data_IF_640926676803
#
_entry.id   IF_640926676803
#
_cell.length_a   1.000
_cell.length_b   1.000
_cell.length_c   1.000
_cell.angle_alpha   90.00
_cell.angle_beta   90.00
_cell.angle_gamma   90.00
#
_symmetry.space_group_name_H-M   'P 1'
#
loop_
_entity.id
_entity.type
_entity.pdbx_description
1 polymer ?
#
# COMPACT_ATOMS: atom_id res chain seq x y z
N UNK A 1 -13.08 11.97 10.72
CA UNK A 1 -13.28 10.39 10.61
C UNK A 1 -11.64 9.75 9.65
N UNK A 2 -11.33 9.45 10.94
CA UNK A 2 -9.60 8.80 10.68
C UNK A 2 -9.89 7.57 10.29
N UNK A 3 -9.70 6.94 8.85
CA UNK A 3 -10.12 6.48 8.46
C UNK A 3 -8.71 4.99 9.12
N UNK A 4 -9.62 4.71 9.64
CA UNK A 4 -7.73 3.60 10.79
C UNK A 4 -7.41 2.69 9.45
N UNK A 5 -6.20 2.82 8.84
CA UNK A 5 -5.62 1.78 8.07
C UNK A 5 -5.13 0.54 8.97
N UNK A 6 -6.52 0.04 9.35
CA UNK A 6 -6.16 -1.92 10.31
C UNK A 6 -5.30 -2.65 9.90
N UNK A 7 -3.95 -2.42 10.66
CA UNK A 7 -2.75 -3.67 10.59
C UNK A 7 -3.67 -4.94 10.78
N UNK A 8 -4.03 -5.70 10.03
CA UNK A 8 -4.17 -7.00 10.05
C UNK A 8 -3.48 -8.01 10.70
N UNK A 9 -3.31 -7.56 12.24
CA UNK A 9 -2.49 -8.71 12.97
C UNK A 9 -3.24 -10.75 12.79
N UNK A 10 -2.39 -11.05 11.95
CA UNK A 10 -2.83 -12.42 12.15
C UNK A 10 -3.03 -13.18 13.11
N UNK A 11 -4.27 -13.24 13.80
CA UNK A 11 -4.27 -14.00 15.08
C UNK A 11 -4.65 -15.64 14.71
N UNK A 12 -4.10 -15.98 14.34
CA UNK A 12 -4.20 -17.51 14.43
C UNK A 12 -4.90 -18.24 15.57
N UNK A 13 -6.38 -18.30 15.00
CA UNK A 13 -7.56 -18.82 15.76
C UNK A 13 -8.12 -19.77 15.00
N UNK A 14 -7.84 -21.05 15.05
CA UNK A 14 -8.36 -22.36 14.69
C UNK A 14 -9.90 -22.57 15.25
N UNK A 15 -10.61 -22.27 14.47
CA UNK A 15 -12.42 -22.88 14.67
C UNK A 15 -12.74 -23.08 13.48
N UNK A 16 -12.65 -24.27 13.51
CA UNK A 16 -13.57 -25.23 12.57
C UNK A 16 -15.26 -24.62 12.01
N UNK A 17 -15.37 -24.47 10.35
CA UNK A 17 -17.11 -24.80 10.13
C UNK A 17 -17.25 -23.22 9.29
N UNK A 18 -17.46 -23.88 7.75
CA UNK A 18 -17.70 -23.77 6.55
C UNK A 18 -16.62 -22.88 5.68
N UNK A 19 -16.14 -24.25 4.83
CA UNK A 19 -15.98 -23.76 3.66
C UNK A 19 -16.35 -22.84 2.48
N UNK A 20 -16.23 -21.83 2.59
CA UNK A 20 -16.60 -21.11 1.14
C UNK A 20 -15.59 -20.84 0.31
N UNK A 21 -15.04 -21.62 -0.92
CA UNK A 21 -14.35 -22.10 -1.70
C UNK A 21 -13.96 -20.92 -2.31
N UNK A 22 -12.98 -19.14 -1.98
CA UNK A 22 -13.13 -18.78 -2.72
C UNK A 22 -11.51 -18.91 -2.85
N UNK A 23 -10.35 -19.42 -3.60
CA UNK A 23 -9.23 -19.32 -3.41
C UNK A 23 -9.07 -18.38 -3.94
N UNK A 24 -9.07 -17.71 -3.73
CA UNK A 24 -8.25 -16.25 -3.98
C UNK A 24 -6.77 -16.74 -3.64
N UNK A 25 -6.01 -16.75 -4.86
CA UNK A 25 -4.31 -17.76 -4.42
C UNK A 25 -3.79 -16.37 -3.90
N UNK A 26 -3.68 -16.67 -2.88
CA UNK A 26 -2.50 -15.75 -1.65
C UNK A 26 -1.43 -15.55 -2.33
N UNK A 27 -0.82 -13.88 -2.86
CA UNK A 27 0.40 -13.85 -3.30
C UNK A 27 0.99 -13.44 -2.04
N UNK A 28 2.21 -14.12 -2.32
CA UNK A 28 3.18 -14.63 -1.33
C UNK A 28 4.70 -13.57 -1.83
N UNK A 29 5.50 -13.17 -0.97
CA UNK A 29 6.19 -12.05 -1.18
C UNK A 29 7.33 -12.84 -2.17
N UNK A 30 7.40 -14.03 -2.13
CA UNK A 30 8.58 -14.50 -3.02
C UNK A 30 7.90 -14.67 -4.39
N UNK A 31 7.00 -13.97 -5.24
CA UNK A 31 6.45 -13.93 -6.05
C UNK A 31 6.78 -12.04 -6.59
N UNK A 32 6.95 -11.37 -5.91
CA UNK A 32 7.42 -10.06 -6.04
C UNK A 32 8.72 -10.24 -6.53
N UNK A 33 9.09 -8.83 -7.38
CA UNK A 33 10.49 -8.41 -7.96
C UNK A 33 11.15 -7.39 -6.71
N UNK A 34 12.02 -7.32 -6.79
CA UNK A 34 12.91 -6.56 -6.05
C UNK A 34 12.00 -5.24 -5.81
N UNK A 35 11.78 -4.39 -6.77
CA UNK A 35 11.47 -3.22 -6.56
C UNK A 35 10.04 -3.09 -5.79
N UNK A 36 9.14 -4.08 -5.94
CA UNK A 36 7.80 -4.43 -5.38
C UNK A 36 8.07 -4.76 -3.94
N UNK A 37 8.74 -5.43 -3.81
CA UNK A 37 9.21 -6.10 -2.01
C UNK A 37 9.80 -4.76 -1.48
N UNK A 38 10.68 -3.86 -2.20
CA UNK A 38 11.33 -2.54 -1.31
C UNK A 38 9.35 -1.63 -1.34
N UNK A 39 8.94 -1.29 -2.34
CA UNK A 39 7.99 -0.29 -2.17
C UNK A 39 6.73 -1.34 -0.97
N UNK A 40 6.74 -2.87 -1.29
CA UNK A 40 5.52 -3.46 0.20
C UNK A 40 6.35 -2.96 1.32
N UNK A 41 7.78 -2.79 1.58
CA UNK A 41 8.29 -2.61 2.55
C UNK A 41 8.14 -1.45 3.56
N UNK A 42 7.99 -0.39 2.37
CA UNK A 42 7.94 1.45 2.49
C UNK A 42 6.68 1.24 2.99
N UNK A 43 5.66 0.46 2.47
CA UNK A 43 3.98 0.62 2.41
C UNK A 43 4.19 0.02 4.01
N UNK A 44 4.73 -1.00 4.54
CA UNK A 44 3.74 -1.72 6.05
C UNK A 44 4.93 -0.65 6.73
N UNK A 45 5.85 -0.34 6.49
CA UNK A 45 7.21 0.44 7.84
C UNK A 45 5.96 1.95 8.01
N UNK A 46 5.66 2.21 7.04
CA UNK A 46 4.93 3.91 6.70
C UNK A 46 3.53 3.25 7.91
N UNK A 47 3.21 2.50 7.47
CA UNK A 47 1.66 2.16 8.49
C UNK A 47 1.63 2.02 9.93
N UNK A 48 2.92 1.18 10.01
CA UNK A 48 3.59 0.74 11.61
C UNK A 48 4.02 2.04 12.01
N UNK A 49 4.15 2.87 11.51
CA UNK A 49 5.22 4.26 12.35
C UNK A 49 4.27 5.08 12.82
N UNK A 50 2.91 5.25 11.55
CA UNK A 50 1.89 6.09 11.94
C UNK A 50 1.38 5.42 13.07
N UNK A 51 0.27 4.51 12.89
CA UNK A 51 0.02 3.56 14.12
C UNK A 51 0.61 3.95 15.42
N UNK A 52 1.69 3.83 15.51
CA UNK A 52 2.53 3.62 16.23
C UNK A 52 2.66 5.16 17.19
N UNK A 53 2.49 6.51 16.75
CA UNK A 53 2.56 7.98 16.61
C UNK A 53 4.41 8.09 16.55
N UNK A 54 4.67 7.59 15.64
CA UNK A 54 6.22 7.64 14.91
C UNK A 54 5.98 8.19 13.59
N UNK A 55 7.33 9.40 13.91
CA UNK A 55 7.29 10.41 12.06
C UNK A 55 7.74 8.95 11.13
N UNK A 56 7.50 8.42 10.12
CA UNK A 56 7.82 7.55 9.27
C UNK A 56 9.09 7.79 8.38
N UNK A 57 8.98 9.75 7.75
CA UNK A 57 9.59 10.78 6.80
C UNK A 57 11.39 9.98 7.23
N UNK A 58 11.91 9.49 8.40
CA UNK A 58 13.56 9.34 8.47
C UNK A 58 13.82 8.04 7.69
N UNK A 59 12.55 6.67 8.08
CA UNK A 59 12.65 5.42 7.49
C UNK A 59 12.64 5.54 5.55
N UNK A 60 11.50 6.84 4.91
CA UNK A 60 11.11 6.76 3.59
C UNK A 60 12.66 7.55 3.05
N UNK A 61 13.12 8.52 3.62
CA UNK A 61 14.15 8.89 3.41
C UNK A 61 15.04 8.00 3.14
N UNK A 62 15.87 7.29 3.83
CA UNK A 62 16.79 6.03 3.52
C UNK A 62 16.29 5.09 2.73
N UNK A 63 15.52 5.03 2.48
CA UNK A 63 14.74 3.89 1.71
C UNK A 63 14.62 4.12 0.08
N UNK A 64 14.71 5.33 -0.06
CA UNK A 64 14.48 5.86 -1.25
C UNK A 64 15.58 6.23 -1.52
N UNK A 65 16.47 6.97 -1.02
CA UNK A 65 17.78 7.27 -1.02
C UNK A 65 18.62 5.63 -1.68
N UNK A 66 18.19 5.17 -0.64
CA UNK A 66 19.23 3.80 -0.83
C UNK A 66 18.53 3.07 -2.41
N UNK A 67 17.59 3.55 -2.70
CA UNK A 67 16.98 2.85 -4.10
C UNK A 67 17.68 3.39 -5.34
N UNK A 68 18.01 4.80 -5.01
CA UNK A 68 18.40 6.06 -5.96
C UNK A 68 17.10 6.97 -6.22
N UNK A 69 16.02 6.57 -5.94
CA UNK A 69 14.92 7.60 -5.91
C UNK A 69 14.82 9.30 -5.54
N UNK A 70 15.30 9.98 -6.08
CA UNK A 70 15.82 11.31 -5.61
C UNK A 70 14.14 11.70 -5.48
N UNK A 71 13.70 12.75 -4.10
CA UNK A 71 12.54 13.08 -4.06
C UNK A 71 11.40 12.12 -4.25
N UNK A 72 11.37 10.66 -3.67
CA UNK A 72 10.75 9.61 -3.79
C UNK A 72 9.90 9.82 -2.75
N UNK A 73 10.64 10.36 -1.32
CA UNK A 73 9.77 9.92 0.29
C UNK A 73 8.67 11.44 0.22
N UNK A 74 8.75 12.22 -0.11
CA UNK A 74 7.81 13.52 0.00
C UNK A 74 7.08 12.95 -0.49
N UNK A 75 6.76 12.71 -1.83
CA UNK A 75 5.74 11.91 -2.52
C UNK A 75 5.14 10.90 -2.41
N UNK A 76 5.61 9.60 -1.68
CA UNK A 76 5.20 8.91 -1.22
C UNK A 76 4.66 8.81 0.27
N UNK A 77 4.63 10.02 0.99
CA UNK A 77 4.78 10.06 1.99
C UNK A 77 3.24 11.09 1.99
N UNK A 78 3.17 12.38 1.52
CA UNK A 78 1.70 12.91 0.78
C UNK A 78 0.97 11.91 -0.03
N UNK A 79 1.76 10.88 -0.60
CA UNK A 79 0.29 9.53 -1.37
C UNK A 79 -0.50 8.81 -0.02
N UNK A 80 0.27 8.11 0.75
CA UNK A 80 -0.03 7.70 2.16
C UNK A 80 -0.91 8.62 2.97
N UNK A 81 -0.18 9.51 3.12
CA UNK A 81 -1.44 10.53 4.15
C UNK A 81 -2.84 10.57 2.89
N UNK A 82 -2.99 10.95 2.01
CA UNK A 82 -3.75 11.33 1.13
C UNK A 82 -4.77 10.32 1.07
N UNK A 83 -3.99 8.86 1.05
CA UNK A 83 -4.94 7.97 1.46
C UNK A 83 -5.75 6.94 2.33
N UNK A 84 -4.82 7.28 3.52
CA UNK A 84 -4.93 7.24 4.97
C UNK A 84 -5.93 8.50 5.32
N UNK A 85 -6.41 9.85 5.11
CA UNK A 85 -6.92 10.46 5.00
C UNK A 85 -8.69 10.91 4.32
N UNK A 86 -8.16 10.38 3.07
CA UNK A 86 -9.82 10.70 2.58
C UNK A 86 -10.04 8.65 1.70
N UNK A 87 -9.41 7.58 1.49
CA UNK A 87 -9.93 6.85 0.93
C UNK A 87 -11.50 5.94 1.49
N UNK A 88 -12.39 5.83 1.15
CA UNK A 88 -14.13 5.37 1.53
C UNK A 88 -13.73 3.87 1.83
N UNK A 89 -12.80 3.09 2.20
CA UNK A 89 -12.81 2.23 2.72
C UNK A 89 -11.30 1.44 3.24
N UNK A 90 -11.35 0.19 3.95
CA UNK A 90 -10.21 -0.02 4.75
C UNK A 90 -9.33 -0.46 3.87
N UNK A 91 -7.93 0.20 4.16
CA UNK A 91 -6.57 -0.56 3.37
C UNK A 91 -6.31 -2.12 4.05
N UNK A 92 -6.34 -3.26 3.39
CA UNK A 92 -5.65 -4.78 4.29
C UNK A 92 -3.87 -4.04 3.79
N UNK A 93 -3.22 -3.31 5.03
CA UNK A 93 -1.75 -3.43 4.77
C UNK A 93 -1.66 -4.42 6.19
N UNK A 94 -0.44 -5.37 5.94
CA UNK A 94 -0.17 -6.44 6.74
C UNK A 94 0.91 -6.00 7.42
N UNK A 95 1.41 -6.79 8.26
CA UNK A 95 2.70 -6.57 9.51
C UNK A 95 3.67 -7.17 8.40
N UNK A 96 4.58 -5.86 9.26
CA UNK A 96 5.89 -6.11 8.73
C UNK A 96 6.75 -7.32 7.90
N UNK A 97 5.92 -8.15 9.21
CA UNK A 97 6.66 -9.99 8.94
C UNK A 97 5.85 -10.62 8.11
N UNK A 98 4.80 -10.19 7.80
CA UNK A 98 3.49 -11.11 7.33
C UNK A 98 3.95 -11.65 6.05
N UNK A 99 4.35 -13.07 5.15
CA UNK A 99 4.78 -13.48 4.05
C UNK A 99 3.69 -13.65 2.64
N UNK A 100 2.55 -13.16 3.36
CA UNK A 100 1.40 -12.55 2.23
C UNK A 100 1.09 -11.31 2.31
N UNK A 101 0.91 -10.92 0.71
CA UNK A 101 0.14 -9.36 -0.30
C UNK A 101 -1.11 -9.36 0.56
N UNK A 102 -1.29 -7.81 1.57
CA UNK A 102 -2.60 -7.75 1.49
C UNK A 102 -3.16 -7.04 0.30
N UNK A 103 -4.94 -7.85 0.77
CA UNK A 103 -5.64 -6.56 -0.53
C UNK A 103 -5.77 -4.99 -0.40
N UNK A 104 -4.76 -4.33 0.63
CA UNK A 104 -4.86 -2.94 -0.12
C UNK A 104 -3.25 -2.34 -0.24
N UNK A 105 -2.57 -3.28 -0.12
CA UNK A 105 -1.24 -3.53 -0.84
C UNK A 105 -0.81 -4.03 -2.17
N UNK A 106 -1.42 -4.43 -3.06
CA UNK A 106 -2.14 -5.30 -4.19
C UNK A 106 -2.78 -4.43 -4.68
N UNK A 107 -3.50 -3.05 -4.39
CA UNK A 107 -3.94 -1.81 -5.22
C UNK A 107 -2.94 -1.07 -4.80
N UNK A 108 -2.27 -0.86 -4.21
CA UNK A 108 -1.20 0.30 -4.11
C UNK A 108 0.42 -0.13 -5.21
N UNK A 109 0.45 -1.13 -5.11
CA UNK A 109 1.34 -1.97 -6.06
C UNK A 109 1.01 -2.01 -7.91
N UNK A 110 -0.46 -2.11 -7.84
CA UNK A 110 -1.07 -2.69 -9.37
C UNK A 110 -1.00 -1.46 -9.94
N UNK A 111 -1.21 0.40 -9.20
CA UNK A 111 -1.54 1.43 -9.28
C UNK A 111 -0.05 1.87 -9.92
N UNK A 112 1.01 1.56 -8.89
CA UNK A 112 2.42 1.89 -9.39
C UNK A 112 3.17 1.06 -10.37
N UNK A 113 2.58 -0.16 -10.82
CA UNK A 113 2.68 -1.25 -12.03
C UNK A 113 2.54 -0.09 -13.15
N UNK A 114 0.84 0.05 -12.82
CA UNK A 114 0.18 0.53 -14.35
C UNK A 114 0.76 1.74 -14.94
N UNK A 115 1.18 2.78 -13.80
CA UNK A 115 2.11 4.37 -14.25
C UNK A 115 3.50 3.55 -15.32
N UNK A 116 4.15 2.98 -14.51
CA UNK A 116 5.23 2.58 -14.69
C UNK A 116 5.01 1.91 -16.21
N UNK A 117 4.04 0.94 -16.74
CA UNK A 117 3.42 0.17 -17.66
C UNK A 117 3.45 1.24 -19.13
N UNK A 118 2.94 2.91 -18.52
CA UNK A 118 2.16 3.69 -18.89
C UNK A 118 0.85 3.37 -19.53
N UNK A 119 0.51 2.52 -18.71
CA UNK A 119 -1.64 1.99 -18.68
C UNK A 119 -1.94 3.32 -17.52
N UNK A 120 -1.66 4.35 -18.04
CA UNK A 120 -2.17 5.60 -16.83
C UNK A 120 -3.74 5.34 -17.00
N UNK A 121 -4.38 5.34 -17.92
CA UNK A 121 -5.93 4.91 -17.72
C UNK A 121 -6.28 3.92 -16.43
N UNK A 122 -5.78 2.68 -16.45
CA UNK A 122 -5.66 1.45 -15.82
C UNK A 122 -5.20 1.91 -14.36
N UNK A 123 -4.36 2.54 -13.82
CA UNK A 123 -4.02 3.18 -13.03
C UNK A 123 -4.65 4.54 -11.79
N UNK A 124 -5.28 5.19 -12.48
CA UNK A 124 -6.21 5.99 -12.24
C UNK A 124 -7.50 5.84 -11.90
N UNK A 125 -7.86 4.63 -12.76
CA UNK A 125 -8.98 3.87 -12.29
C UNK A 125 -9.37 2.89 -11.10
N UNK A 126 -7.63 2.34 -10.97
CA UNK A 126 -7.43 1.88 -10.08
C UNK A 126 -7.52 2.61 -8.45
N UNK A 127 -6.84 4.03 -8.85
CA UNK A 127 -7.30 5.06 -7.89
C UNK A 127 -8.65 5.37 -6.86
N UNK A 128 -9.52 5.28 -8.31
CA UNK A 128 -10.86 5.45 -8.22
C UNK A 128 -11.27 4.46 -7.20
N UNK A 129 -10.83 3.13 -7.41
CA UNK A 129 -11.25 1.90 -6.69
C UNK A 129 -11.62 2.02 -4.58
N UNK A 130 -10.71 3.24 -4.49
CA UNK A 130 -10.75 3.31 -2.95
C UNK A 130 -10.09 4.81 -2.04
N UNK A 131 -10.30 5.99 -3.60
CA UNK A 131 -10.23 7.31 -3.29
C UNK A 131 -11.40 7.76 -3.95
N UNK A 132 -11.80 8.81 -3.38
CA UNK A 132 -12.64 9.46 -3.99
C UNK A 132 -11.95 10.28 -5.37
N UNK A 133 -12.73 11.12 -6.33
CA UNK A 133 -12.62 11.40 -7.81
C UNK A 133 -11.53 12.49 -6.99
N UNK A 134 -12.01 13.52 -6.22
CA UNK A 134 -10.86 14.90 -5.97
C UNK A 134 -9.51 14.06 -5.44
N UNK A 135 -9.95 13.35 -4.73
CA UNK A 135 -8.40 12.98 -3.97
C UNK A 135 -7.54 11.89 -4.89
N UNK A 136 -7.97 10.94 -5.61
CA UNK A 136 -7.36 10.42 -6.97
C UNK A 136 -7.14 11.30 -7.75
N UNK A 137 -7.37 12.33 -8.20
CA UNK A 137 -6.93 13.62 -8.78
C UNK A 137 -5.23 13.91 -8.56
N UNK A 138 -5.40 14.34 -6.95
CA UNK A 138 -4.27 14.32 -6.12
C UNK A 138 -3.16 13.52 -5.87
N UNK A 139 -3.28 12.45 -6.35
CA UNK A 139 -2.68 10.90 -5.87
C UNK A 139 -1.92 10.90 -7.16
N UNK A 140 -3.04 11.47 -8.22
CA UNK A 140 -2.32 10.71 -9.64
C UNK A 140 -1.18 11.13 -10.09
N UNK A 141 -0.68 12.41 -10.24
CA UNK A 141 1.15 12.80 -9.83
C UNK A 141 2.11 12.18 -9.22
N UNK A 142 1.70 11.97 -7.49
CA UNK A 142 2.07 11.48 -6.37
C UNK A 142 2.79 10.14 -6.83
N UNK A 143 1.84 9.28 -7.41
CA UNK A 143 1.71 8.50 -7.75
C UNK A 143 2.78 7.62 -9.23
N UNK A 144 2.82 8.50 -9.80
CA UNK A 144 3.59 8.27 -11.50
C UNK A 144 4.99 8.86 -11.70
N UNK A 145 5.30 9.58 -10.81
CA UNK A 145 6.88 10.35 -10.56
C UNK A 145 7.50 9.43 -9.59
#
# INVERSE_FOLDING_TARGET
>A
MIVIMRISRSIAHNKVGFQVKHSEMELHLTKLNTAENVLLCVIRNWVASVNENEDPRPFLGRAFDAAGILDGAPMFDELMLLTASTAFRGMDIRCEKCKVVGAGEKDILSVVSFFQSARVHWGYNRLLSWLPATSARKAFPLARN
#
